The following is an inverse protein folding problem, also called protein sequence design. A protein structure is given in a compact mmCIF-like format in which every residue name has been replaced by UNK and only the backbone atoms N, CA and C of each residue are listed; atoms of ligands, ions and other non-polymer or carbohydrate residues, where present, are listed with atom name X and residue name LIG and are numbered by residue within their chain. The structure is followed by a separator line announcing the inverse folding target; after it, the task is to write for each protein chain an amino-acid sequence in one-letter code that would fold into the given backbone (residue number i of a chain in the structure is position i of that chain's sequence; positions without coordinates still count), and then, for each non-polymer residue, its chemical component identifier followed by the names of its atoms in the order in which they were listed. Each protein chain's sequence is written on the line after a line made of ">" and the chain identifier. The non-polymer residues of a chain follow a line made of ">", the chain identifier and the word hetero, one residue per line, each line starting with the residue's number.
data_IF_788592178462
#
_entry.id   IF_788592178462
#
_cell.length_a   1.000
_cell.length_b   1.000
_cell.length_c   1.000
_cell.angle_alpha   90.00
_cell.angle_beta   90.00
_cell.angle_gamma   90.00
#
_symmetry.space_group_name_H-M   'P 1'
#
loop_
_entity.id
_entity.type
_entity.pdbx_description
1 polymer ?
#
# COMPACT_ATOMS: atom_id res chain seq x y z
N UNK A 1 -3.79 25.37 -13.50
CA UNK A 1 -5.00 24.01 -13.91
C UNK A 1 -4.71 23.03 -12.69
N UNK A 2 -5.01 22.85 -11.37
CA UNK A 2 -4.94 22.49 -9.85
C UNK A 2 -5.24 20.48 -10.58
N UNK A 3 -3.59 19.75 -10.05
CA UNK A 3 -3.92 18.50 -10.36
C UNK A 3 -4.85 18.22 -9.07
N UNK A 4 -6.30 17.68 -9.43
CA UNK A 4 -6.66 16.99 -8.34
C UNK A 4 -6.67 15.80 -7.36
N UNK A 5 -5.45 15.01 -8.13
CA UNK A 5 -4.71 14.14 -7.03
C UNK A 5 -3.54 14.61 -6.73
N UNK A 6 -2.75 15.62 -7.23
CA UNK A 6 -1.50 15.71 -5.99
C UNK A 6 -0.27 15.36 -6.66
N UNK A 7 -0.01 14.80 -7.96
CA UNK A 7 0.79 14.17 -8.39
C UNK A 7 1.56 15.41 -9.08
N UNK A 8 2.21 16.46 -8.12
CA UNK A 8 3.52 16.98 -8.55
C UNK A 8 4.22 15.96 -10.00
N UNK A 9 4.19 16.48 -10.51
CA UNK A 9 5.49 15.74 -11.48
C UNK A 9 7.09 15.59 -11.11
N UNK A 10 7.22 14.73 -10.67
CA UNK A 10 8.74 14.93 -10.04
C UNK A 10 9.58 15.06 -11.82
N UNK A 11 10.28 16.06 -11.75
CA UNK A 11 10.91 15.51 -12.57
C UNK A 11 11.86 14.64 -13.10
N UNK A 12 11.60 14.16 -13.94
CA UNK A 12 12.79 13.34 -14.76
C UNK A 12 13.64 11.66 -14.02
N UNK A 13 13.11 10.68 -14.30
CA UNK A 13 13.74 9.63 -14.40
C UNK A 13 13.46 8.57 -14.03
N UNK A 14 11.67 8.05 -13.40
CA UNK A 14 11.24 6.84 -13.12
C UNK A 14 9.84 6.83 -13.33
N UNK A 15 9.68 6.33 -14.33
CA UNK A 15 8.16 6.19 -14.54
C UNK A 15 7.76 4.61 -13.81
N UNK A 16 6.65 5.30 -13.08
CA UNK A 16 6.03 4.46 -11.90
C UNK A 16 5.07 3.31 -12.57
N UNK A 17 4.92 2.19 -12.91
CA UNK A 17 3.72 1.54 -13.62
C UNK A 17 2.95 0.83 -12.15
N UNK A 18 2.02 0.87 -12.06
CA UNK A 18 0.94 0.61 -11.25
C UNK A 18 0.90 -0.84 -10.83
N UNK A 19 0.89 -1.56 -10.52
CA UNK A 19 0.69 -3.06 -10.23
C UNK A 19 -0.47 -3.90 -9.51
N UNK A 20 -0.33 -3.62 -8.20
CA UNK A 20 -1.64 -3.87 -7.69
C UNK A 20 -1.98 -3.10 -6.28
N UNK A 21 -3.30 -3.14 -5.56
CA UNK A 21 -2.95 -2.82 -4.13
C UNK A 21 -3.96 -3.51 -3.54
N UNK A 22 -3.35 -3.26 -1.92
CA UNK A 22 -3.96 -4.02 -0.56
C UNK A 22 -4.65 -2.96 0.15
N UNK A 23 -5.65 -3.86 1.11
CA UNK A 23 -6.68 -2.61 1.86
C UNK A 23 -6.16 -3.19 2.95
N UNK A 24 -5.72 -2.28 4.77
CA UNK A 24 -5.65 -3.22 5.57
C UNK A 24 -6.77 -2.25 6.39
N UNK A 25 -8.07 -2.97 7.09
CA UNK A 25 -9.46 -2.35 7.16
C UNK A 25 -9.24 -2.76 9.05
N UNK A 26 -9.64 -1.34 9.52
CA UNK A 26 -9.43 -1.53 10.96
C UNK A 26 -10.42 -0.18 11.18
N UNK A 27 -10.72 -0.10 13.07
CA UNK A 27 -11.33 0.78 13.74
C UNK A 27 -10.46 2.12 13.60
N UNK A 28 -10.85 3.26 13.15
CA UNK A 28 -10.27 4.58 12.89
C UNK A 28 -9.85 4.99 14.39
N UNK A 29 -10.26 4.43 15.45
CA UNK A 29 -9.97 4.89 16.74
C UNK A 29 -8.20 4.37 17.23
N UNK A 30 -7.81 3.51 15.86
CA UNK A 30 -6.76 2.48 16.13
C UNK A 30 -5.61 3.08 14.93
N UNK A 31 -6.10 4.21 14.76
CA UNK A 31 -5.50 5.23 13.33
C UNK A 31 -3.76 5.54 13.96
N UNK A 32 -2.66 4.72 13.55
CA UNK A 32 -1.49 5.15 14.04
C UNK A 32 -0.96 6.31 13.55
N UNK A 33 -0.18 7.04 14.50
CA UNK A 33 0.72 8.12 14.64
C UNK A 33 1.74 7.97 13.34
N UNK A 34 1.94 9.02 12.82
CA UNK A 34 3.28 8.80 11.69
C UNK A 34 4.75 8.25 12.53
N UNK A 35 4.93 8.63 13.42
CA UNK A 35 5.93 7.96 13.90
C UNK A 35 6.24 6.37 14.64
N UNK A 36 4.89 5.85 14.87
CA UNK A 36 4.45 4.78 14.56
C UNK A 36 4.88 4.16 13.36
N UNK A 37 4.05 4.23 12.51
CA UNK A 37 4.70 4.09 11.32
C UNK A 37 5.76 3.75 10.71
N UNK A 38 6.55 5.00 10.85
CA UNK A 38 7.74 4.87 10.48
C UNK A 38 8.31 3.71 11.15
N UNK A 39 8.15 3.86 12.37
CA UNK A 39 8.67 1.92 13.29
C UNK A 39 8.78 1.29 12.51
N UNK A 40 7.27 0.93 12.32
CA UNK A 40 6.72 -0.46 12.16
C UNK A 40 7.38 -0.45 10.63
N UNK A 41 7.76 0.45 9.75
CA UNK A 41 8.02 -0.13 8.48
C UNK A 41 9.28 -0.47 7.99
N UNK A 42 10.11 0.24 8.78
CA UNK A 42 11.73 0.96 9.25
C UNK A 42 12.13 -0.81 10.15
N UNK A 43 11.22 -0.78 11.02
CA UNK A 43 11.58 -2.16 11.41
C UNK A 43 11.04 -3.60 10.55
N UNK A 44 10.36 -3.77 9.85
CA UNK A 44 9.84 -4.44 8.85
C UNK A 44 10.92 -5.20 7.97
N UNK A 45 11.46 -3.79 6.82
CA UNK A 45 12.74 -3.86 5.96
C UNK A 45 13.62 -2.66 6.04
N UNK A 46 15.16 -3.32 6.78
CA UNK A 46 15.98 -2.20 7.02
C UNK A 46 16.64 -1.60 5.46
N UNK A 47 16.02 -2.05 4.24
CA UNK A 47 16.43 -1.81 3.36
C UNK A 47 15.39 -0.24 2.77
N UNK A 48 14.20 -0.45 2.81
CA UNK A 48 13.07 0.66 2.87
C UNK A 48 13.64 1.99 3.41
N UNK A 49 13.13 2.82 2.06
CA UNK A 49 13.61 4.55 2.18
C UNK A 49 12.21 4.89 2.65
N UNK A 50 11.64 5.90 3.15
CA UNK A 50 10.37 6.32 3.55
C UNK A 50 10.56 7.59 3.13
N UNK A 51 9.74 8.27 2.44
CA UNK A 51 9.68 9.62 1.52
C UNK A 51 8.41 10.14 1.38
N UNK A 52 8.27 11.62 0.95
CA UNK A 52 6.45 12.38 1.33
C UNK A 52 5.65 12.09 2.38
N UNK A 53 6.46 11.76 3.64
CA UNK A 53 6.03 11.45 5.03
C UNK A 53 4.82 13.07 5.19
N UNK A 54 3.67 12.10 5.06
CA UNK A 54 2.46 14.24 5.83
C UNK A 54 1.37 12.68 7.10
N UNK A 55 1.20 13.79 8.14
CA UNK A 55 0.58 13.88 9.17
C UNK A 55 -0.68 14.38 9.03
N UNK A 56 -1.64 14.57 10.12
CA UNK A 56 -2.81 15.51 10.05
C UNK A 56 -2.08 16.41 11.30
N UNK A 57 -2.75 17.80 11.37
CA UNK A 57 -2.29 18.69 12.99
C UNK A 57 -2.41 17.79 13.86
N UNK A 58 -2.88 16.33 14.27
CA UNK A 58 -2.98 16.26 15.85
C UNK A 58 -1.63 14.67 15.34
N UNK A 59 -0.67 14.73 14.42
CA UNK A 59 0.34 13.92 14.27
C UNK A 59 -0.47 12.33 13.65
N UNK A 60 -1.54 12.40 13.53
CA UNK A 60 -1.84 11.18 12.95
C UNK A 60 -1.38 10.71 11.84
N UNK A 61 -1.11 9.30 11.15
CA UNK A 61 -1.03 9.24 9.75
C UNK A 61 -1.83 9.46 8.88
N UNK A 62 -1.23 10.16 7.46
CA UNK A 62 -1.60 10.59 6.44
C UNK A 62 -1.57 9.57 5.30
N UNK A 63 -0.09 9.81 4.43
CA UNK A 63 0.65 8.82 3.89
C UNK A 63 1.91 9.01 3.46
N UNK A 64 2.67 7.82 3.01
CA UNK A 64 3.37 7.82 2.77
C UNK A 64 4.67 7.19 1.89
N UNK A 65 5.21 7.55 1.17
CA UNK A 65 5.77 7.21 -0.02
C UNK A 65 7.14 6.06 0.65
N UNK A 66 7.29 4.13 0.27
CA UNK A 66 7.83 3.37 0.63
C UNK A 66 9.01 3.44 -0.91
N UNK A 67 10.17 3.18 -0.78
CA UNK A 67 11.49 2.97 -1.70
C UNK A 67 11.70 1.61 -1.31
N UNK A 68 12.16 0.84 -2.42
CA UNK A 68 12.24 -0.16 -2.16
C UNK A 68 13.28 -0.45 -3.01
N UNK A 69 14.53 0.31 -3.43
CA UNK A 69 15.11 0.73 -4.74
C UNK A 69 15.71 -0.66 -5.08
N UNK A 70 16.08 -1.55 -4.00
CA UNK A 70 17.09 -2.75 -4.05
C UNK A 70 15.86 -4.04 -5.02
N UNK A 71 14.77 -3.51 -5.20
CA UNK A 71 13.17 -4.31 -5.54
C UNK A 71 12.67 -3.42 -6.71
N UNK A 72 13.66 -2.71 -7.41
CA UNK A 72 12.85 -1.91 -8.38
C UNK A 72 11.83 -1.54 -7.94
N UNK A 73 11.44 -0.94 -6.82
CA UNK A 73 9.67 -0.50 -6.56
C UNK A 73 9.60 0.76 -5.35
N UNK A 74 8.36 0.43 -6.16
CA UNK A 74 7.57 1.68 -4.64
C UNK A 74 6.50 1.40 -4.19
N UNK A 75 6.33 1.92 -2.92
CA UNK A 75 5.05 1.71 -2.06
C UNK A 75 4.38 2.73 -2.03
N UNK A 76 3.25 3.33 -2.17
CA UNK A 76 2.49 4.45 -1.62
C UNK A 76 1.37 3.85 -0.36
N UNK A 77 1.07 4.38 0.21
CA UNK A 77 0.47 3.84 1.85
C UNK A 77 -0.09 5.43 1.98
N UNK A 78 -1.62 5.21 1.86
CA UNK A 78 -2.57 6.39 2.28
C UNK A 78 -3.59 5.93 3.11
N UNK A 79 -4.04 6.75 4.26
CA UNK A 79 -5.43 6.64 5.35
C UNK A 79 -6.47 7.09 4.82
N UNK A 80 -7.27 6.57 4.49
CA UNK A 80 -8.77 7.22 4.51
C UNK A 80 -9.58 6.20 5.59
N UNK A 81 -10.60 7.54 5.97
CA UNK A 81 -11.93 6.86 6.72
C UNK A 81 -13.41 7.52 6.52
N UNK A 82 -14.15 7.10 6.94
CA UNK A 82 -15.71 7.62 6.97
C UNK A 82 -16.81 6.64 6.32
N UNK A 83 -17.57 7.14 5.59
CA UNK A 83 -19.12 6.27 5.23
C UNK A 83 -18.29 5.43 3.91
N UNK A 84 -17.84 5.87 3.28
CA UNK A 84 -17.25 5.43 2.06
C UNK A 84 -16.79 4.27 2.17
N UNK A 85 -15.61 4.10 3.27
CA UNK A 85 -14.88 2.52 4.03
C UNK A 85 -15.79 1.76 4.51
N UNK A 86 -16.60 2.30 5.40
CA UNK A 86 -17.70 0.96 5.95
C UNK A 86 -18.84 0.91 5.46
N UNK A 87 -19.03 1.45 3.90
CA UNK A 87 -20.12 1.01 3.11
C UNK A 87 -19.27 -0.11 1.96
N UNK A 88 -17.95 -0.45 2.18
CA UNK A 88 -17.25 -0.97 1.53
C UNK A 88 -16.68 -2.38 2.13
N UNK A 89 -16.77 -2.04 2.95
CA UNK A 89 -16.19 -3.15 4.27
C UNK A 89 -17.27 -3.69 4.31
N UNK A 90 -18.73 -3.92 4.62
CA UNK A 90 -19.73 -4.05 4.65
C UNK A 90 -20.07 -5.12 3.17
N UNK A 91 -19.85 -4.38 2.11
CA UNK A 91 -20.07 -4.80 1.05
C UNK A 91 -19.10 -6.13 0.52
N UNK A 92 -17.71 -6.02 1.25
CA UNK A 92 -16.88 -6.80 1.16
C UNK A 92 -17.05 -8.37 2.01
N UNK A 93 -17.57 -7.78 3.41
CA UNK A 93 -17.96 -8.80 3.97
C UNK A 93 -19.38 -9.55 3.68
N UNK A 94 -20.39 -9.28 2.84
CA UNK A 94 -21.26 -9.75 2.06
C UNK A 94 -20.36 -10.81 1.31
N UNK A 95 -19.59 -10.06 0.48
CA UNK A 95 -19.19 -11.29 -0.58
C UNK A 95 -18.37 -12.03 -0.20
N UNK A 96 -17.35 -12.03 1.08
CA UNK A 96 -16.79 -13.07 1.76
C UNK A 96 -17.45 -13.87 2.72
N UNK A 97 -18.21 -13.47 2.83
CA UNK A 97 -18.90 -14.15 4.03
C UNK A 97 -18.66 -15.80 4.31
N UNK A 98 -18.36 -16.86 3.31
CA UNK A 98 -18.13 -18.27 2.97
C UNK A 98 -16.98 -18.40 3.50
N UNK A 99 -15.99 -17.45 3.49
CA UNK A 99 -14.66 -17.55 3.31
C UNK A 99 -14.04 -16.98 4.90
N UNK A 100 -14.44 -15.77 5.18
CA UNK A 100 -13.98 -15.53 6.68
C UNK A 100 -14.32 -15.78 7.91
N UNK A 101 -13.90 -15.99 8.46
CA UNK A 101 -14.27 -16.32 9.80
C UNK A 101 -14.94 -15.59 10.39
N UNK A 102 -15.83 -16.08 12.00
CA UNK A 102 -16.69 -15.13 12.62
C UNK A 102 -16.24 -14.24 13.28
N UNK A 103 -14.73 -14.16 13.85
CA UNK A 103 -14.18 -12.60 14.40
C UNK A 103 -13.59 -12.11 12.90
N UNK A 104 -12.96 -12.43 12.08
CA UNK A 104 -12.54 -12.10 10.53
C UNK A 104 -13.64 -10.91 10.23
N UNK A 105 -15.11 -11.72 9.87
CA UNK A 105 -16.18 -10.92 9.72
C UNK A 105 -16.83 -9.84 10.34
N UNK A 106 -16.75 -10.03 11.77
CA UNK A 106 -17.27 -9.55 12.89
C UNK A 106 -16.05 -7.89 12.92
N UNK A 107 -14.64 -8.40 12.99
CA UNK A 107 -13.29 -7.25 12.50
C UNK A 107 -13.48 -6.31 11.13
N UNK A 108 -14.06 -6.77 10.12
CA UNK A 108 -14.50 -6.13 8.55
C UNK A 108 -16.04 -5.36 9.19
N UNK A 109 -16.95 -5.65 9.77
CA UNK A 109 -17.99 -5.14 9.77
C UNK A 109 -17.81 -3.89 10.97
N UNK A 110 -16.89 -3.79 11.39
CA UNK A 110 -16.70 -2.69 12.39
C UNK A 110 -15.86 -1.71 11.96
N UNK A 111 -14.99 -2.16 10.63
CA UNK A 111 -14.18 -1.04 10.36
C UNK A 111 -14.79 0.08 9.43
N UNK A 112 -14.53 1.05 10.11
CA UNK A 112 -14.59 2.43 9.34
C UNK A 112 -13.55 3.21 8.56
N UNK A 113 -12.25 2.68 8.89
CA UNK A 113 -11.19 2.88 8.52
C UNK A 113 -10.00 1.99 7.10
N UNK A 114 -8.88 2.33 6.64
CA UNK A 114 -8.30 1.62 6.04
C UNK A 114 -7.29 2.39 5.96
N UNK A 115 -6.16 1.47 5.27
CA UNK A 115 -5.07 2.00 4.93
C UNK A 115 -4.54 1.68 3.52
N UNK A 116 -4.67 2.19 2.35
CA UNK A 116 -4.79 1.65 1.11
C UNK A 116 -3.24 1.77 0.59
N UNK A 117 -2.95 0.59 0.47
CA UNK A 117 -1.26 0.12 -0.18
C UNK A 117 -0.83 -0.38 -1.51
N UNK A 118 -0.82 0.76 -2.18
CA UNK A 118 -0.15 0.61 -3.57
C UNK A 118 1.06 -0.01 -4.07
N UNK A 119 1.22 -0.67 -4.85
CA UNK A 119 2.23 -1.38 -5.09
C UNK A 119 2.56 -0.66 -6.72
N UNK A 120 3.99 0.07 -6.96
CA UNK A 120 4.37 0.27 -8.60
C UNK A 120 5.65 -0.31 -8.59
N UNK A 121 5.92 -0.49 -9.89
CA UNK A 121 7.12 -0.98 -10.52
C UNK A 121 7.93 0.14 -11.11
N UNK A 122 9.12 0.38 -11.25
CA UNK A 122 10.37 1.41 -11.57
C UNK A 122 10.14 0.38 -12.98
N UNK A 123 10.06 1.50 -13.77
CA UNK A 123 10.19 1.28 -15.25
C UNK A 123 11.15 1.42 -15.55
N UNK A 124 12.73 1.27 -15.95
CA UNK A 124 13.67 1.78 -16.72
C UNK A 124 13.11 2.32 -17.88
N UNK A 125 13.59 4.17 -17.81
CA UNK A 125 13.64 4.37 -18.89
C UNK A 125 13.77 4.00 -20.49
N UNK A 126 13.24 3.47 -21.49
CA UNK A 126 13.35 2.92 -22.73
C UNK A 126 13.85 4.30 -23.59
N UNK A 127 15.12 3.70 -23.52
CA UNK A 127 16.07 4.95 -24.40
C UNK A 127 15.14 4.50 -26.26
N UNK A 128 14.42 5.53 -26.62
CA UNK A 128 13.86 5.20 -27.77
C UNK A 128 14.77 5.02 -28.95
N UNK A 129 15.59 5.16 -28.85
CA UNK A 129 16.59 4.85 -29.43
C UNK A 129 17.94 3.75 -29.52
N UNK A 130 17.50 2.74 -28.93
CA UNK A 130 17.97 1.74 -28.74
C UNK A 130 17.67 0.46 -30.14
N UNK A 131 18.30 0.71 -31.09
CA UNK A 131 18.59 -0.44 -32.51
C UNK A 131 19.33 -1.50 -31.95
N UNK A 132 18.52 -2.54 -31.23
CA UNK A 132 18.52 -4.18 -31.08
C UNK A 132 17.40 -4.18 -30.14
N UNK A 133 16.59 -5.38 -29.83
CA UNK A 133 16.00 -6.14 -28.83
C UNK A 133 16.93 -6.84 -28.27
N UNK A 134 17.48 -6.39 -27.40
CA UNK A 134 17.91 -7.19 -25.94
C UNK A 134 17.09 -8.18 -25.34
N UNK A 135 17.25 -8.99 -25.65
CA UNK A 135 15.78 -10.17 -25.14
C UNK A 135 16.17 -10.64 -23.80
N UNK A 136 17.03 -10.13 -23.04
CA UNK A 136 17.84 -10.14 -21.59
C UNK A 136 17.82 -9.03 -20.51
N UNK A 137 16.76 -8.23 -20.96
CA UNK A 137 16.85 -6.57 -20.23
C UNK A 137 15.62 -7.05 -19.30
N UNK A 138 14.88 -7.83 -19.38
CA UNK A 138 13.67 -8.42 -18.22
C UNK A 138 14.37 -9.55 -17.54
N UNK A 139 15.68 -9.38 -17.08
CA UNK A 139 16.30 -10.58 -16.03
C UNK A 139 15.24 -10.30 -14.55
N UNK A 140 14.89 -10.91 -13.54
CA UNK A 140 13.73 -10.68 -12.35
C UNK A 140 14.55 -9.87 -11.45
N UNK A 141 13.66 -8.89 -11.64
CA UNK A 141 13.63 -7.77 -10.74
C UNK A 141 12.22 -6.91 -10.51
N UNK A 142 11.63 -7.59 -11.35
CA UNK A 142 9.80 -7.16 -9.86
C UNK A 142 10.22 -7.78 -8.53
N UNK A 143 9.55 -6.86 -8.02
CA UNK A 143 10.00 -6.44 -6.75
C UNK A 143 9.74 -8.05 -5.91
N UNK A 144 10.61 -8.70 -5.16
CA UNK A 144 10.13 -9.62 -4.19
C UNK A 144 8.85 -9.72 -3.26
N UNK A 145 7.78 -10.49 -3.53
CA UNK A 145 6.70 -10.36 -3.08
C UNK A 145 6.78 -10.07 -1.81
N UNK A 146 7.30 -10.74 -1.16
CA UNK A 146 8.05 -10.85 0.39
C UNK A 146 8.25 -9.33 0.77
N UNK A 147 8.70 -8.09 0.14
CA UNK A 147 8.47 -6.97 0.68
C UNK A 147 7.60 -6.11 0.83
N UNK A 148 6.06 -6.04 -0.36
CA UNK A 148 4.60 -5.69 -0.26
C UNK A 148 4.50 -6.06 1.11
N UNK A 149 4.43 -7.80 0.72
CA UNK A 149 3.91 -8.57 2.03
C UNK A 149 4.14 -8.29 3.71
N UNK A 150 5.38 -7.91 3.49
CA UNK A 150 6.05 -7.52 4.74
C UNK A 150 5.32 -6.03 5.70
N UNK A 151 5.66 -5.36 4.25
CA UNK A 151 5.14 -3.88 4.67
C UNK A 151 3.26 -3.83 5.09
N UNK A 152 2.51 -4.71 3.98
CA UNK A 152 1.30 -5.07 4.81
C UNK A 152 1.29 -5.21 5.76
N UNK A 153 1.67 -6.51 6.30
CA UNK A 153 1.47 -6.95 7.56
C UNK A 153 2.02 -6.23 8.38
N UNK A 154 2.69 -5.81 8.87
CA UNK A 154 3.89 -4.56 9.48
C UNK A 154 2.67 -3.81 10.08
N UNK A 155 1.93 -3.21 8.83
CA UNK A 155 0.79 -2.19 9.02
C UNK A 155 -0.56 -2.95 10.07
N UNK A 156 -0.68 -4.37 9.13
CA UNK A 156 -2.01 -5.04 10.07
C UNK A 156 -1.99 -5.32 11.31
N UNK A 157 -0.21 -5.36 11.88
CA UNK A 157 0.01 -5.79 13.29
C UNK A 157 -0.34 -4.40 13.96
N UNK A 158 0.31 -3.30 13.30
CA UNK A 158 0.56 -1.78 14.12
C UNK A 158 -1.31 -1.29 14.37
N UNK A 159 -1.92 -1.34 13.40
CA UNK A 159 -3.16 -1.23 13.80
C UNK A 159 -4.66 -2.58 14.25
N UNK A 160 -3.68 -3.77 14.53
CA UNK A 160 -4.77 -4.70 14.55
C UNK A 160 -5.53 -5.03 13.44
N UNK A 161 -5.42 -4.44 12.58
CA UNK A 161 -6.21 -4.84 11.41
C UNK A 161 -6.24 -5.71 9.94
N UNK A 162 -7.50 -6.08 9.61
CA UNK A 162 -7.34 -6.73 8.94
C UNK A 162 -7.06 -6.66 7.29
N UNK A 163 -5.72 -7.44 6.72
CA UNK A 163 -5.24 -7.38 5.31
C UNK A 163 -6.06 -7.98 4.21
N UNK A 164 -6.55 -7.13 3.26
CA UNK A 164 -7.11 -7.73 2.30
C UNK A 164 -7.06 -7.24 0.77
N UNK A 165 -6.59 -8.36 -0.18
CA UNK A 165 -6.86 -8.06 -1.23
C UNK A 165 -8.08 -8.15 -1.84
N UNK A 166 -8.48 -6.83 -2.17
CA UNK A 166 -9.51 -5.98 -2.76
C UNK A 166 -10.22 -6.87 -4.02
N UNK A 167 -9.02 -7.50 -5.24
CA UNK A 167 -9.30 -7.52 -6.59
C UNK A 167 -9.52 -9.39 -6.16
N UNK A 168 -8.46 -9.85 -5.71
CA UNK A 168 -8.55 -11.33 -5.37
C UNK A 168 -9.97 -11.87 -4.52
N UNK A 169 -10.80 -10.48 -3.67
CA UNK A 169 -11.35 -10.67 -2.36
C UNK A 169 -10.52 -11.71 -1.13
N UNK A 170 -9.11 -11.62 -1.01
CA UNK A 170 -8.59 -13.08 -0.22
C UNK A 170 -8.26 -11.85 0.78
N UNK A 171 -8.20 -12.59 2.51
CA UNK A 171 -7.63 -12.14 3.09
C UNK A 171 -6.27 -12.72 3.43
N UNK A 172 -5.38 -11.54 3.40
CA UNK A 172 -4.00 -12.14 3.32
C UNK A 172 -3.50 -12.27 5.34
N UNK A 173 -3.10 -13.74 5.21
CA UNK A 173 -2.81 -14.71 6.51
C UNK A 173 -1.37 -15.60 6.76
#
# INVERSE_FOLDING_TARGET
>A
MDDPFGFESAGSGDDLEWLETYVVFFESAARPTLTQVESAIGEAGHRLRMERLKANDDGQFKSVLVQAAEDNAAIDIRYEEGDAVSDRAMALAKQLREELEGEQLAQLLRSDAWLEVMHFQRVAATDEWADEPEEDFMGPGGLDPATLITVVEALARLTGGLPIDPEAGEVLI
#
